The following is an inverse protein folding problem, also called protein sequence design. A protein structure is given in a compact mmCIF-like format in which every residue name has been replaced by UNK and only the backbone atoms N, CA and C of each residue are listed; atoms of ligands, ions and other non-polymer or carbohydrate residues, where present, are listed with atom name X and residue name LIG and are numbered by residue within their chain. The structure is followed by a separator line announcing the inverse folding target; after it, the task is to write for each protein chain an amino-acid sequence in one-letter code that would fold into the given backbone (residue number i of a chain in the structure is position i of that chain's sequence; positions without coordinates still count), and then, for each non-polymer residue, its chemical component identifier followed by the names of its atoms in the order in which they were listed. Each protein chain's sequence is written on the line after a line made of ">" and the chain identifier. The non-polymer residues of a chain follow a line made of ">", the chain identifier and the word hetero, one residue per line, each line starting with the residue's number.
data_IF_547349840527
#
_entry.id   IF_547349840527
#
_cell.length_a   1.000
_cell.length_b   1.000
_cell.length_c   1.000
_cell.angle_alpha   90.00
_cell.angle_beta   90.00
_cell.angle_gamma   90.00
#
_symmetry.space_group_name_H-M   'P 1'
#
loop_
_entity.id
_entity.type
_entity.pdbx_description
1 polymer ?
#
# COMPACT_ATOMS: atom_id res chain seq x y z
N UNK A 1 0.91 0.38 13.59
CA UNK A 1 -0.15 0.00 12.40
C UNK A 1 -0.48 -1.88 12.84
N UNK A 2 -1.46 -1.98 13.49
CA UNK A 2 -1.86 -3.17 13.96
C UNK A 2 -2.45 -3.66 12.41
N UNK A 3 -2.13 -4.82 12.26
CA UNK A 3 -2.44 -5.36 11.01
C UNK A 3 -3.53 -6.28 11.96
N UNK A 4 -4.75 -5.94 11.55
CA UNK A 4 -6.09 -6.76 12.21
C UNK A 4 -6.05 -8.58 11.47
N UNK A 5 -5.80 -9.38 12.51
CA UNK A 5 -5.67 -10.60 11.93
C UNK A 5 -5.96 -11.39 10.94
N UNK A 6 -4.88 -11.56 10.15
CA UNK A 6 -4.63 -12.06 8.92
C UNK A 6 -3.96 -11.64 8.01
N UNK A 7 -3.83 -10.52 8.00
CA UNK A 7 -3.73 -9.73 6.99
C UNK A 7 -2.02 -9.84 6.42
N UNK A 8 -1.51 -10.06 5.37
CA UNK A 8 0.15 -10.40 5.15
C UNK A 8 0.70 -8.87 4.75
N UNK A 9 1.79 -8.46 5.54
CA UNK A 9 2.40 -7.45 5.51
C UNK A 9 3.41 -7.43 4.38
N UNK A 10 3.88 -6.95 3.10
CA UNK A 10 4.88 -6.71 2.49
C UNK A 10 5.55 -5.76 2.52
N UNK A 11 7.28 -5.42 2.94
CA UNK A 11 7.46 -3.85 2.90
C UNK A 11 8.86 -4.70 1.72
N UNK A 12 8.82 -3.89 0.64
CA UNK A 12 9.77 -4.52 -0.61
C UNK A 12 9.94 -3.40 -1.40
N UNK A 13 10.88 -3.22 -2.11
CA UNK A 13 11.65 -2.32 -3.16
C UNK A 13 11.11 -2.90 -4.15
N UNK A 14 10.25 -1.99 -4.89
CA UNK A 14 9.65 -2.49 -6.21
C UNK A 14 10.41 -1.66 -7.23
N UNK A 15 10.47 -2.83 -8.01
CA UNK A 15 11.44 -2.07 -9.34
C UNK A 15 10.07 -1.49 -10.48
N UNK A 16 10.72 0.26 -10.82
CA UNK A 16 10.02 1.14 -11.35
C UNK A 16 11.18 1.63 -12.22
N UNK A 17 10.78 1.58 -13.35
CA UNK A 17 12.10 1.66 -14.58
C UNK A 17 13.30 1.17 -14.48
N UNK A 18 14.52 2.38 -14.20
CA UNK A 18 15.65 1.54 -14.04
C UNK A 18 16.12 1.52 -12.53
N UNK A 19 15.47 1.83 -11.85
CA UNK A 19 15.19 2.25 -10.00
C UNK A 19 14.72 1.21 -9.38
N UNK A 20 15.14 0.97 -8.10
CA UNK A 20 14.13 0.66 -7.08
C UNK A 20 13.47 1.59 -6.02
N UNK A 21 12.50 1.50 -6.15
CA UNK A 21 11.58 2.29 -5.21
C UNK A 21 10.64 1.76 -4.04
N UNK A 22 10.80 2.26 -2.28
CA UNK A 22 9.80 1.51 -1.60
C UNK A 22 8.38 1.77 -2.05
N UNK A 23 7.91 0.07 -1.46
CA UNK A 23 6.44 -0.13 -1.58
C UNK A 23 6.18 -0.92 -0.38
N UNK A 24 4.83 -0.64 -0.07
CA UNK A 24 3.97 -1.27 1.02
C UNK A 24 2.84 -1.88 0.65
N UNK A 25 3.12 -3.03 0.28
CA UNK A 25 1.84 -3.85 -0.45
C UNK A 25 1.16 -4.40 1.44
N UNK A 26 0.20 -4.64 1.29
CA UNK A 26 -1.03 -5.18 2.18
C UNK A 26 -1.97 -6.04 1.67
N UNK A 27 -2.04 -7.26 2.36
CA UNK A 27 -2.82 -8.12 1.13
C UNK A 27 -4.06 -8.90 2.48
N UNK A 28 -5.13 -8.26 2.72
CA UNK A 28 -5.29 -8.90 3.59
C UNK A 28 -6.60 -10.31 3.47
N UNK A 29 -6.77 -11.69 4.13
CA UNK A 29 -7.00 -12.92 3.74
C UNK A 29 -8.14 -13.00 2.23
N UNK A 30 -9.50 -11.77 2.37
CA UNK A 30 -10.05 -12.29 1.85
C UNK A 30 -10.10 -11.28 0.41
N UNK A 31 -8.99 -10.44 -0.35
CA UNK A 31 -8.44 -10.11 -0.52
C UNK A 31 -8.49 -10.46 -2.16
N UNK A 32 -9.92 -10.34 -2.93
CA UNK A 32 -10.67 -9.93 -4.36
C UNK A 32 -9.45 -9.42 -5.40
N UNK A 33 -9.12 -7.87 -4.82
CA UNK A 33 -8.42 -7.34 -5.96
C UNK A 33 -7.20 -6.32 -5.23
N UNK A 34 -6.62 -5.34 -5.83
CA UNK A 34 -5.30 -4.56 -5.47
C UNK A 34 -5.59 -3.35 -5.90
N UNK A 35 -5.95 -2.06 -4.73
CA UNK A 35 -5.67 -0.59 -5.03
C UNK A 35 -4.24 -0.15 -5.01
N UNK A 36 -4.09 0.47 -6.27
CA UNK A 36 -2.71 1.00 -6.38
C UNK A 36 -2.86 2.65 -5.94
N UNK A 37 -1.86 2.86 -4.86
CA UNK A 37 -1.81 4.42 -4.43
C UNK A 37 -1.09 5.35 -5.43
N UNK A 38 -1.28 6.12 -6.54
CA UNK A 38 -0.41 7.22 -6.88
C UNK A 38 -0.74 8.97 -5.89
N UNK A 39 0.82 8.99 -5.56
CA UNK A 39 0.66 10.07 -4.73
C UNK A 39 0.82 11.54 -5.28
N UNK A 40 0.54 12.64 -5.45
CA UNK A 40 1.21 14.04 -6.03
C UNK A 40 2.12 14.09 -5.07
N UNK A 41 2.64 15.63 -6.08
CA UNK A 41 3.99 15.64 -5.78
C UNK A 41 4.45 16.44 -4.24
N UNK A 42 5.81 15.78 -3.92
CA UNK A 42 5.62 15.76 -2.59
C UNK A 42 5.75 15.07 -1.60
N UNK A 43 5.17 14.11 -2.22
CA UNK A 43 4.10 13.34 -1.15
C UNK A 43 4.94 11.94 -1.69
N UNK A 44 4.18 10.55 -0.87
CA UNK A 44 5.16 9.63 -0.91
C UNK A 44 4.23 8.56 -0.17
N UNK A 45 4.53 7.23 -0.27
CA UNK A 45 4.25 5.86 0.80
C UNK A 45 3.64 6.24 2.09
N UNK A 46 4.23 7.06 2.59
CA UNK A 46 4.08 7.54 4.22
C UNK A 46 2.87 8.61 4.70
N UNK A 47 2.15 9.20 3.61
CA UNK A 47 1.36 10.32 3.76
C UNK A 47 0.22 9.31 4.55
N UNK A 48 -0.18 10.15 5.86
CA UNK A 48 -1.35 9.80 6.68
C UNK A 48 -2.45 9.26 6.05
N UNK A 49 -3.11 10.56 5.09
CA UNK A 49 -4.06 10.63 4.28
C UNK A 49 -4.36 9.12 3.41
N UNK A 50 -3.30 8.87 2.60
CA UNK A 50 -3.21 7.28 1.87
C UNK A 50 -3.15 6.65 2.61
N UNK A 51 -2.85 6.63 3.91
CA UNK A 51 -2.43 5.25 4.32
C UNK A 51 -4.29 4.94 5.94
N UNK A 52 -4.86 5.83 5.83
CA UNK A 52 -6.38 6.21 6.61
C UNK A 52 -7.03 5.54 5.82
N UNK A 53 -6.65 5.91 4.46
CA UNK A 53 -7.60 5.29 2.83
C UNK A 53 -7.63 3.77 2.92
N UNK A 54 -5.93 3.46 2.68
CA UNK A 54 -5.74 2.26 2.72
C UNK A 54 -6.11 1.22 3.80
N UNK A 55 -6.36 1.64 5.64
CA UNK A 55 -6.87 0.90 6.48
C UNK A 55 -8.02 0.81 6.49
N UNK A 56 -9.24 1.93 5.38
CA UNK A 56 -10.51 1.60 5.43
C UNK A 56 -10.86 0.88 3.97
N UNK A 57 -9.77 0.72 2.74
CA UNK A 57 -10.18 -0.76 2.27
C UNK A 57 -9.79 -2.02 2.41
N UNK A 58 -8.61 -2.22 3.41
CA UNK A 58 -8.54 -3.29 4.00
C UNK A 58 -9.69 -3.96 4.72
N UNK A 59 -10.91 -3.22 5.30
CA UNK A 59 -11.63 -3.04 5.81
C UNK A 59 -13.10 -4.32 4.82
N UNK A 60 -12.93 -3.75 4.08
CA UNK A 60 -14.14 -4.19 2.60
C UNK A 60 -12.99 -5.04 2.19
N UNK A 61 -11.75 -5.80 2.62
CA UNK A 61 -11.28 -6.32 1.91
C UNK A 61 -10.75 -6.22 1.05
N UNK A 62 -10.39 -5.40 0.45
CA UNK A 62 -9.10 -5.01 -0.95
C UNK A 62 -7.96 -4.81 -0.14
N UNK A 63 -6.99 -5.27 -1.12
CA UNK A 63 -5.67 -5.06 -1.10
C UNK A 63 -4.76 -3.88 -1.68
N UNK A 64 -3.93 -3.48 -0.86
CA UNK A 64 -3.51 -1.82 -1.28
C UNK A 64 -1.90 -2.15 -1.36
N UNK A 65 -1.34 -1.31 -2.52
CA UNK A 65 -0.13 -1.09 -2.86
C UNK A 65 0.34 0.19 -2.61
N UNK A 66 0.73 0.93 -1.51
CA UNK A 66 1.71 2.59 -1.76
C UNK A 66 3.03 2.37 -1.53
N UNK A 67 3.27 2.80 -2.38
CA UNK A 67 4.62 3.34 -3.40
C UNK A 67 5.10 4.62 -3.72
N UNK A 68 6.22 4.78 -3.43
CA UNK A 68 6.98 5.98 -3.68
C UNK A 68 7.17 6.10 -5.72
N UNK A 69 6.52 6.98 -6.02
CA UNK A 69 6.52 7.27 -7.61
C UNK A 69 7.74 8.15 -7.97
N UNK A 70 8.51 9.11 -7.30
CA UNK A 70 9.12 10.30 -7.78
C UNK A 70 10.06 9.85 -7.15
#
# INVERSE_FOLDING_TARGET
>A
MQVMGGASLHVEALRLGGGRRPGELVVPPEAGGVVLFAHGSGSNRLSPRNRQVAERLHAEGLATLLFDLL
#
